data_IF_176116607429
#
_entry.id   IF_176116607429
#
_cell.length_a   1.000
_cell.length_b   1.000
_cell.length_c   1.000
_cell.angle_alpha   90.00
_cell.angle_beta   90.00
_cell.angle_gamma   90.00
#
_symmetry.space_group_name_H-M   'P 1'
#
loop_
_entity.id
_entity.type
_entity.pdbx_description
1 polymer ?
#
# COMPACT_ATOMS: atom_id res chain seq x y z
N UNK A 1 59.62 45.53 -49.15
CA UNK A 1 58.86 44.79 -49.60
C UNK A 1 57.50 45.27 -48.54
N UNK A 2 56.35 46.18 -48.91
CA UNK A 2 55.50 46.51 -48.00
C UNK A 2 54.16 45.82 -48.82
N UNK A 3 53.87 44.86 -48.22
CA UNK A 3 52.44 44.12 -48.12
C UNK A 3 51.24 45.17 -47.72
N UNK A 4 50.62 45.57 -48.90
CA UNK A 4 49.51 46.28 -48.75
C UNK A 4 48.17 45.47 -48.74
N UNK A 5 47.87 45.13 -47.76
CA UNK A 5 46.51 44.24 -47.71
C UNK A 5 45.05 45.03 -47.56
N UNK A 6 45.00 45.15 -48.87
CA UNK A 6 43.64 45.66 -49.15
C UNK A 6 41.89 45.50 -48.39
N UNK A 7 42.52 46.62 -47.85
CA UNK A 7 41.11 46.10 -46.41
C UNK A 7 39.46 46.14 -46.96
N UNK A 8 39.68 46.61 -48.56
CA UNK A 8 38.78 46.69 -49.19
C UNK A 8 37.88 45.38 -49.76
N UNK A 9 38.22 43.96 -49.88
CA UNK A 9 38.08 42.80 -50.00
C UNK A 9 37.25 42.06 -48.60
N UNK A 10 37.11 42.40 -47.49
CA UNK A 10 36.74 41.75 -46.25
C UNK A 10 35.16 42.40 -46.58
N UNK A 11 34.61 43.33 -46.51
CA UNK A 11 33.44 44.39 -46.67
C UNK A 11 33.00 43.61 -47.61
N UNK A 12 33.14 43.02 -48.84
CA UNK A 12 32.03 42.62 -49.58
C UNK A 12 31.11 41.19 -49.58
N UNK A 13 32.50 40.26 -48.80
CA UNK A 13 31.90 38.82 -48.43
C UNK A 13 31.19 39.32 -47.14
N UNK A 14 30.92 40.17 -46.32
CA UNK A 14 29.99 40.61 -45.01
C UNK A 14 29.24 40.64 -45.34
N UNK A 15 28.81 41.41 -46.45
CA UNK A 15 27.86 41.83 -47.22
C UNK A 15 26.65 40.91 -48.04
N UNK A 16 27.72 40.04 -48.35
CA UNK A 16 27.03 39.15 -49.56
C UNK A 16 26.29 37.80 -48.22
N UNK A 17 27.09 37.50 -47.25
CA UNK A 17 27.05 36.64 -46.38
C UNK A 17 25.31 37.20 -45.44
N UNK A 18 25.39 38.50 -45.40
CA UNK A 18 24.45 38.87 -44.29
C UNK A 18 22.97 38.96 -45.21
N UNK A 19 23.11 39.31 -46.81
CA UNK A 19 22.35 39.55 -47.91
C UNK A 19 21.68 38.08 -47.79
N UNK A 20 22.36 36.73 -47.90
CA UNK A 20 21.94 35.38 -47.85
C UNK A 20 21.27 35.06 -46.90
N UNK A 21 22.07 35.26 -45.45
CA UNK A 21 20.82 34.94 -44.30
C UNK A 21 19.54 35.68 -44.18
N UNK A 22 19.57 37.27 -45.12
CA UNK A 22 18.45 37.94 -44.97
C UNK A 22 17.35 37.08 -45.24
N UNK A 23 17.41 36.89 -47.02
CA UNK A 23 17.04 35.94 -47.56
C UNK A 23 16.46 34.38 -47.25
N UNK A 24 17.28 33.80 -46.55
CA UNK A 24 17.18 32.55 -45.66
C UNK A 24 16.50 32.56 -44.31
N UNK A 25 15.98 33.09 -44.08
CA UNK A 25 15.87 33.82 -42.76
C UNK A 25 14.87 32.94 -41.89
N UNK A 26 13.45 32.73 -42.75
CA UNK A 26 12.56 31.94 -42.79
C UNK A 26 12.92 30.69 -42.85
N UNK A 27 13.57 30.04 -43.35
CA UNK A 27 14.64 28.82 -43.84
C UNK A 27 15.28 28.49 -42.30
N UNK A 28 16.31 29.19 -42.00
CA UNK A 28 17.13 29.20 -41.09
C UNK A 28 16.53 28.97 -39.13
N UNK A 29 15.26 30.19 -39.13
CA UNK A 29 13.94 29.79 -38.42
C UNK A 29 13.18 29.09 -37.88
N UNK A 30 12.85 28.01 -39.48
CA UNK A 30 12.49 26.61 -39.06
C UNK A 30 13.31 25.67 -38.34
N UNK A 31 14.50 25.30 -38.97
CA UNK A 31 15.94 24.45 -38.65
C UNK A 31 16.25 24.73 -37.23
N UNK A 32 16.21 26.23 -36.57
CA UNK A 32 16.18 26.01 -35.14
C UNK A 32 14.93 25.77 -34.30
N UNK A 33 13.64 25.66 -35.31
CA UNK A 33 12.59 25.25 -34.33
C UNK A 33 12.62 23.92 -34.18
N UNK A 34 12.75 23.27 -35.35
CA UNK A 34 13.23 21.60 -35.38
C UNK A 34 13.69 21.30 -34.75
N UNK A 35 15.20 21.91 -34.65
CA UNK A 35 16.27 21.76 -33.61
C UNK A 35 16.03 22.15 -31.68
N UNK A 36 15.04 22.72 -31.73
CA UNK A 36 14.51 22.90 -30.15
C UNK A 36 13.28 21.86 -29.72
N UNK A 37 12.77 21.33 -30.53
CA UNK A 37 11.46 20.21 -30.71
C UNK A 37 11.90 19.12 -30.58
N UNK A 38 13.44 18.52 -31.44
CA UNK A 38 14.15 17.33 -30.53
C UNK A 38 14.65 17.41 -29.72
N UNK A 39 15.32 17.99 -29.03
CA UNK A 39 15.73 18.12 -27.70
C UNK A 39 14.39 18.26 -27.00
N UNK A 40 13.25 18.98 -26.71
CA UNK A 40 12.18 18.62 -25.92
C UNK A 40 11.47 17.29 -25.80
N UNK A 41 11.65 16.49 -27.19
CA UNK A 41 11.05 15.20 -27.23
C UNK A 41 12.33 14.43 -26.92
N UNK A 42 13.27 14.19 -26.83
CA UNK A 42 14.39 13.68 -26.73
C UNK A 42 14.46 13.74 -25.02
N UNK A 43 14.68 14.94 -24.08
CA UNK A 43 14.18 15.13 -22.51
C UNK A 43 13.28 14.44 -22.06
N UNK A 44 11.79 14.42 -22.82
CA UNK A 44 10.76 13.79 -22.29
C UNK A 44 11.13 12.54 -22.02
N UNK A 45 11.55 11.77 -23.13
CA UNK A 45 11.89 10.11 -23.47
C UNK A 45 12.94 9.89 -22.24
N UNK A 46 14.25 10.75 -22.38
CA UNK A 46 14.82 10.58 -20.84
C UNK A 46 14.26 10.83 -19.82
N UNK A 47 13.76 11.69 -19.25
CA UNK A 47 12.42 11.85 -18.49
C UNK A 47 11.86 10.34 -18.19
N UNK A 48 11.05 10.30 -19.03
CA UNK A 48 10.36 8.82 -18.53
C UNK A 48 11.27 7.43 -18.88
N UNK A 49 12.08 7.28 -19.53
CA UNK A 49 13.08 6.12 -19.37
C UNK A 49 13.65 5.93 -17.49
N UNK A 50 14.44 7.21 -17.20
CA UNK A 50 14.73 7.32 -15.76
C UNK A 50 13.54 7.29 -14.63
N UNK A 51 13.06 8.19 -15.09
CA UNK A 51 11.31 7.36 -14.04
C UNK A 51 11.15 6.09 -13.73
N UNK A 52 10.99 5.72 -14.76
CA UNK A 52 10.35 4.39 -14.87
C UNK A 52 11.06 3.48 -14.16
N UNK A 53 12.06 3.33 -14.79
CA UNK A 53 13.67 2.46 -14.49
C UNK A 53 13.38 2.69 -12.80
N UNK A 54 13.75 3.39 -11.84
CA UNK A 54 13.75 3.24 -10.53
C UNK A 54 12.37 3.08 -9.59
N UNK A 55 10.87 3.22 -10.21
CA UNK A 55 10.11 2.65 -10.12
C UNK A 55 9.91 1.50 -9.74
N UNK A 56 10.09 0.53 -10.57
CA UNK A 56 10.39 -1.28 -10.79
C UNK A 56 11.04 -1.74 -9.72
N UNK A 57 11.81 -0.63 -9.33
CA UNK A 57 13.08 -1.32 -8.22
C UNK A 57 12.46 -1.31 -6.57
N UNK A 58 11.77 -0.13 -6.48
CA UNK A 58 10.99 -0.47 -4.91
C UNK A 58 9.95 -1.00 -5.10
N UNK A 59 8.69 -0.90 -6.37
CA UNK A 59 7.29 -2.39 -6.30
C UNK A 59 8.45 -3.65 -5.93
N UNK A 60 9.20 -4.03 -6.59
CA UNK A 60 9.83 -5.26 -6.37
C UNK A 60 10.60 -5.58 -4.65
N UNK A 61 10.79 -4.64 -4.55
CA UNK A 61 11.79 -4.73 -3.11
C UNK A 61 10.25 -4.79 -2.70
N UNK A 62 9.61 -3.99 -2.25
CA UNK A 62 8.34 -3.88 -1.46
C UNK A 62 7.75 -5.30 -1.55
N UNK A 63 7.34 -6.01 -2.93
CA UNK A 63 6.40 -7.80 -3.21
C UNK A 63 7.59 -8.42 -2.31
N UNK A 64 8.74 -8.48 -2.31
CA UNK A 64 9.59 -9.67 -1.98
C UNK A 64 9.84 -9.12 -0.41
N UNK A 65 9.65 -7.87 0.48
CA UNK A 65 9.38 -7.55 2.11
C UNK A 65 8.66 -8.40 2.35
N UNK A 66 7.04 -8.32 1.64
CA UNK A 66 5.89 -8.66 1.56
C UNK A 66 5.70 -10.57 1.93
N UNK A 67 6.22 -10.71 0.54
CA UNK A 67 6.57 -12.34 0.81
C UNK A 67 7.71 -12.82 1.98
N UNK A 68 8.57 -12.23 2.23
CA UNK A 68 9.37 -12.23 3.29
C UNK A 68 8.46 -12.43 4.84
N UNK A 69 7.87 -11.61 4.91
CA UNK A 69 6.88 -11.22 5.78
C UNK A 69 5.48 -12.44 6.09
N UNK A 70 5.45 -12.71 5.31
CA UNK A 70 4.57 -14.00 5.29
C UNK A 70 5.05 -15.06 5.27
N UNK A 71 6.67 -15.79 4.85
CA UNK A 71 6.70 -16.82 5.33
C UNK A 71 7.33 -17.26 6.58
N UNK A 72 7.28 -16.27 7.50
CA UNK A 72 7.58 -16.68 8.53
C UNK A 72 6.34 -16.55 9.59
N UNK A 73 5.24 -16.08 8.53
CA UNK A 73 3.61 -15.80 9.30
C UNK A 73 3.41 -17.93 10.06
N UNK A 74 3.98 -18.81 10.61
CA UNK A 74 3.38 -19.92 10.86
C UNK A 74 1.58 -19.40 11.88
N UNK A 75 0.97 -20.28 10.76
CA UNK A 75 -0.31 -19.80 11.58
C UNK A 75 -0.67 -21.01 12.42
N UNK A 76 -1.87 -21.05 12.99
CA UNK A 76 -1.88 -22.15 13.85
C UNK A 76 -3.21 -22.87 12.67
N UNK A 77 -3.75 -24.32 13.09
CA UNK A 77 -4.83 -25.07 12.30
C UNK A 77 -5.62 -24.51 12.27
N UNK A 78 -6.12 -23.87 13.26
CA UNK A 78 -7.23 -23.42 14.04
C UNK A 78 -7.69 -22.15 13.31
N UNK A 79 -6.43 -20.95 13.20
CA UNK A 79 -6.24 -19.78 12.34
C UNK A 79 -6.55 -19.95 10.99
N UNK A 80 -6.25 -21.24 10.02
CA UNK A 80 -6.07 -21.73 8.86
C UNK A 80 -7.14 -22.00 8.74
N UNK A 81 -7.67 -22.63 9.70
CA UNK A 81 -9.26 -23.15 9.19
C UNK A 81 -10.56 -21.69 8.96
N UNK A 82 -10.14 -21.09 9.70
CA UNK A 82 -10.96 -20.33 10.00
C UNK A 82 -10.85 -19.13 8.78
N UNK A 83 -9.74 -18.77 8.43
CA UNK A 83 -9.40 -18.30 7.27
C UNK A 83 -10.38 -18.22 6.41
N UNK A 84 -10.29 -20.36 6.30
CA UNK A 84 -10.85 -20.31 5.13
C UNK A 84 -12.73 -20.65 5.32
N UNK A 85 -12.67 -20.35 6.15
CA UNK A 85 -14.35 -20.20 6.26
C UNK A 85 -14.49 -18.94 5.90
N UNK A 86 -14.09 -18.08 6.20
CA UNK A 86 -14.01 -16.42 6.16
C UNK A 86 -14.06 -16.59 4.56
N UNK A 87 -13.21 -17.00 3.76
CA UNK A 87 -12.88 -17.21 2.13
C UNK A 87 -14.42 -17.93 1.72
N UNK A 88 -14.54 -18.96 2.32
CA UNK A 88 -15.72 -19.94 2.18
C UNK A 88 -17.28 -18.61 2.04
N UNK A 89 -17.31 -17.54 2.91
CA UNK A 89 -17.94 -16.78 3.14
C UNK A 89 -17.85 -15.44 1.72
N UNK A 90 -17.28 -15.62 1.35
CA UNK A 90 -17.05 -14.90 -0.01
C UNK A 90 -16.22 -13.53 0.61
N UNK A 91 -15.78 -13.67 1.50
CA UNK A 91 -14.67 -12.63 2.65
C UNK A 91 -13.46 -12.69 1.59
N UNK A 92 -12.24 -11.78 1.51
CA UNK A 92 -10.98 -11.81 1.03
C UNK A 92 -9.61 -11.73 2.11
N UNK A 93 -9.95 -12.35 3.14
CA UNK A 93 -8.62 -12.17 4.07
C UNK A 93 -7.05 -12.41 3.63
N UNK A 94 -7.06 -10.79 3.76
CA UNK A 94 -5.29 -10.76 3.89
C UNK A 94 -4.83 -10.80 5.62
N UNK A 95 -3.51 -11.68 5.95
CA UNK A 95 -2.56 -11.45 6.87
C UNK A 95 -1.47 -10.65 6.87
N UNK A 96 -2.16 -9.28 7.70
CA UNK A 96 -1.23 -8.36 8.04
C UNK A 96 0.51 -8.70 8.48
N UNK A 97 -0.08 -9.22 9.90
CA UNK A 97 1.29 -9.20 10.77
C UNK A 97 0.57 -9.99 12.20
N UNK A 98 1.72 -10.36 12.76
CA UNK A 98 1.51 -10.73 14.17
C UNK A 98 1.81 -9.72 14.90
N UNK A 99 0.91 -10.25 16.00
CA UNK A 99 0.56 -8.81 16.97
C UNK A 99 0.77 -9.80 18.54
N UNK A 100 1.24 -8.64 19.32
CA UNK A 100 1.04 -9.04 21.02
C UNK A 100 -0.14 -8.02 21.74
N UNK A 101 -0.45 -8.17 21.87
CA UNK A 101 -1.85 -7.93 22.69
C UNK A 101 -2.23 -8.24 24.19
N UNK A 102 -2.11 -7.01 25.26
CA UNK A 102 -2.46 -7.07 26.42
C UNK A 102 -4.25 -7.17 26.50
N UNK A 103 -4.61 -8.85 27.12
CA UNK A 103 -3.99 -9.38 28.29
C UNK A 103 -3.92 -10.53 27.90
N UNK A 104 -3.57 -10.66 26.32
CA UNK A 104 -3.35 -12.41 25.96
C UNK A 104 -2.33 -12.57 25.86
N UNK A 105 -1.59 -13.86 26.60
CA UNK A 105 -0.61 -14.95 26.51
C UNK A 105 0.15 -14.97 25.49
N UNK A 106 -1.19 -15.46 24.20
CA UNK A 106 -0.32 -15.29 22.69
C UNK A 106 0.19 -14.48 22.08
N UNK A 107 0.78 -14.86 21.07
CA UNK A 107 1.22 -13.66 20.20
C UNK A 107 0.04 -14.07 18.98
N UNK A 108 -0.94 -13.28 18.53
CA UNK A 108 -2.04 -13.51 17.74
C UNK A 108 -1.51 -13.00 16.13
N UNK A 109 -2.61 -12.95 15.25
CA UNK A 109 -2.35 -12.50 14.06
C UNK A 109 -3.55 -11.87 14.10
N UNK A 110 -3.00 -10.80 13.18
CA UNK A 110 -3.92 -9.52 12.00
C UNK A 110 -4.22 -9.94 10.75
N UNK A 111 -5.38 -9.29 10.88
CA UNK A 111 -6.51 -10.24 9.47
C UNK A 111 -7.08 -9.03 8.85
N UNK A 112 -6.78 -8.27 7.18
CA UNK A 112 -7.10 -7.56 6.77
C UNK A 112 -8.60 -8.15 6.33
N UNK A 113 -10.08 -7.32 6.52
CA UNK A 113 -11.13 -7.59 5.45
C UNK A 113 -11.76 -6.48 4.77
N UNK A 114 -10.93 -5.90 3.82
CA UNK A 114 -10.97 -4.45 2.88
C UNK A 114 -10.56 -3.71 3.68
N UNK A 115 -11.60 -2.78 4.17
CA UNK A 115 -11.06 -1.34 5.10
C UNK A 115 -11.03 -2.32 6.52
N UNK A 116 -11.87 -3.11 7.41
CA UNK A 116 -12.01 -3.42 7.87
C UNK A 116 -10.50 -4.17 9.07
N UNK A 117 -10.45 -4.69 10.11
CA UNK A 117 -9.03 -5.69 10.54
C UNK A 117 -9.88 -6.50 11.55
N UNK A 118 -9.86 -7.85 11.78
CA UNK A 118 -9.76 -8.57 12.77
C UNK A 118 -8.20 -9.14 13.52
N UNK A 119 -8.90 -9.27 14.58
CA UNK A 119 -7.44 -10.05 15.15
C UNK A 119 -7.75 -11.87 15.95
N UNK A 120 -7.15 -12.39 15.72
CA UNK A 120 -7.16 -13.65 15.92
C UNK A 120 -6.13 -14.12 16.75
N UNK A 121 -6.29 -14.94 18.09
CA UNK A 121 -5.42 -14.97 19.12
C UNK A 121 -5.30 -16.65 19.39
N UNK A 122 -4.98 -17.70 19.13
CA UNK A 122 -4.78 -19.14 18.75
C UNK A 122 -4.10 -19.52 19.97
N UNK A 123 -4.79 -20.74 20.81
CA UNK A 123 -4.13 -21.47 22.27
C UNK A 123 -4.24 -22.93 21.92
N UNK A 124 -3.33 -23.29 23.07
CA UNK A 124 -3.07 -24.56 22.94
C UNK A 124 -4.42 -25.19 23.54
N UNK A 125 -5.43 -24.63 23.83
CA UNK A 125 -6.76 -25.43 24.62
C UNK A 125 -7.88 -24.59 24.42
N UNK A 126 -8.96 -24.72 24.66
CA UNK A 126 -10.29 -24.34 24.26
C UNK A 126 -10.43 -23.22 25.70
N UNK A 127 -9.91 -24.04 27.01
CA UNK A 127 -10.53 -23.62 28.39
C UNK A 127 -9.70 -21.88 28.69
N UNK A 128 -8.46 -21.80 27.90
CA UNK A 128 -7.31 -20.98 28.25
C UNK A 128 -8.18 -19.64 27.57
N UNK A 129 -8.46 -20.58 25.79
CA UNK A 129 -8.82 -19.14 24.79
C UNK A 129 -10.57 -18.70 25.67
N UNK A 130 -11.45 -19.52 26.32
CA UNK A 130 -12.91 -19.06 26.76
C UNK A 130 -11.83 -18.20 27.70
N UNK A 131 -11.85 -18.39 29.12
CA UNK A 131 -10.66 -17.90 30.52
C UNK A 131 -10.22 -16.78 29.87
N UNK A 132 -9.35 -16.26 28.43
CA UNK A 132 -8.73 -14.98 28.82
C UNK A 132 -9.81 -14.20 27.47
N UNK A 133 -10.64 -14.95 26.70
CA UNK A 133 -11.54 -14.36 25.90
C UNK A 133 -12.36 -13.37 26.76
N UNK A 134 -12.99 -13.87 27.62
CA UNK A 134 -13.54 -13.55 28.57
C UNK A 134 -13.29 -12.29 29.54
N UNK A 135 -12.04 -12.85 30.28
CA UNK A 135 -11.33 -11.78 30.78
C UNK A 135 -11.14 -10.27 29.99
N UNK A 136 -11.14 -10.51 28.49
CA UNK A 136 -10.69 -9.50 27.66
C UNK A 136 -12.03 -8.80 27.37
N UNK A 137 -13.37 -9.49 26.93
CA UNK A 137 -14.86 -9.13 26.67
C UNK A 137 -15.12 -8.12 28.45
N UNK A 138 -14.82 -8.64 29.26
CA UNK A 138 -15.36 -8.31 31.03
C UNK A 138 -14.46 -6.97 31.18
N UNK A 139 -13.13 -6.79 30.40
CA UNK A 139 -12.37 -5.29 30.54
C UNK A 139 -13.38 -4.18 29.59
N UNK A 140 -13.64 -4.85 28.56
CA UNK A 140 -14.77 -3.88 27.88
C UNK A 140 -16.21 -3.60 28.14
N UNK A 141 -16.61 -4.44 29.05
CA UNK A 141 -17.75 -3.92 29.78
C UNK A 141 -17.46 -3.49 30.56
N UNK A 142 -16.68 -3.41 31.21
CA UNK A 142 -16.91 -2.56 33.17
C UNK A 142 -15.98 -1.24 32.55
N UNK A 143 -15.30 -0.51 31.07
CA UNK A 143 -14.26 0.30 31.28
C UNK A 143 -14.93 1.40 30.13
N UNK A 144 -15.89 1.91 30.11
CA UNK A 144 -16.56 3.47 29.71
C UNK A 144 -17.71 3.12 28.81
N UNK A 145 -18.75 3.86 29.46
CA UNK A 145 -20.35 4.14 28.58
C UNK A 145 -20.03 3.28 27.36
N UNK A 146 -20.26 2.70 26.52
CA UNK A 146 -20.67 2.52 24.58
C UNK A 146 -20.54 3.52 23.75
N UNK A 147 -21.48 4.07 24.42
CA UNK A 147 -21.70 5.57 23.55
C UNK A 147 -20.62 6.19 23.26
N UNK A 148 -19.39 6.30 23.73
CA UNK A 148 -18.07 7.19 23.55
C UNK A 148 -17.24 6.63 22.73
N UNK A 149 -17.84 5.03 22.25
CA UNK A 149 -17.01 4.18 21.20
C UNK A 149 -17.26 4.78 19.54
N UNK A 150 -16.25 4.86 18.87
CA UNK A 150 -16.46 5.25 17.37
C UNK A 150 -16.72 3.69 16.63
N UNK A 151 -16.21 2.96 17.01
CA UNK A 151 -16.50 1.60 16.92
C UNK A 151 -16.96 0.50 17.96
N UNK A 152 -17.83 -0.28 17.59
CA UNK A 152 -18.69 -1.34 18.59
C UNK A 152 -17.11 -2.55 18.33
N UNK A 153 -17.55 -2.82 19.46
CA UNK A 153 -16.28 -3.94 20.25
C UNK A 153 -16.79 -5.26 20.44
N UNK A 154 -16.44 -6.59 19.24
CA UNK A 154 -16.74 -7.88 19.50
C UNK A 154 -15.68 -8.85 19.87
N UNK A 155 -15.91 -9.57 20.36
CA UNK A 155 -15.26 -11.01 20.94
C UNK A 155 -15.91 -11.68 21.06
N UNK A 156 -15.64 -12.82 20.35
CA UNK A 156 -15.68 -14.19 19.79
C UNK A 156 -14.61 -15.10 20.24
N UNK A 157 -15.40 -16.66 20.46
CA UNK A 157 -14.68 -17.58 20.94
C UNK A 157 -14.88 -18.91 20.22
N UNK A 158 -14.03 -19.79 19.29
CA UNK A 158 -14.40 -20.78 18.87
C UNK A 158 -13.05 -21.48 18.87
N UNK A 159 -13.35 -23.08 19.58
CA UNK A 159 -12.67 -24.30 20.11
C UNK A 159 -11.71 -23.06 20.84
N UNK A 160 -9.97 -23.12 20.18
CA UNK A 160 -8.82 -23.04 21.29
C UNK A 160 -8.50 -21.01 20.26
N UNK A 161 -9.21 -20.45 19.71
CA UNK A 161 -9.20 -19.15 18.97
C UNK A 161 -9.96 -18.01 19.87
N UNK A 162 -9.45 -16.91 19.58
CA UNK A 162 -10.61 -15.64 20.36
C UNK A 162 -9.80 -14.62 19.00
N UNK A 163 -11.36 -14.23 18.98
CA UNK A 163 -11.33 -13.42 17.65
C UNK A 163 -11.79 -12.37 18.30
N UNK A 164 -11.09 -11.36 17.90
CA UNK A 164 -11.29 -9.51 18.45
C UNK A 164 -11.41 -8.91 17.06
N UNK A 165 -13.09 -7.80 16.81
CA UNK A 165 -13.28 -7.29 15.75
C UNK A 165 -13.51 -5.75 16.72
N UNK A 166 -13.29 -5.10 16.05
CA UNK A 166 -13.58 -3.69 16.08
C UNK A 166 -14.51 -2.79 14.75
N UNK A 167 -15.86 -2.72 14.56
CA UNK A 167 -16.44 -2.27 13.58
C UNK A 167 -18.21 -3.07 13.62
N UNK A 168 -18.62 -2.01 12.63
CA UNK A 168 -20.13 -2.51 12.72
C UNK A 168 -19.99 -2.85 11.00
N UNK A 169 -19.29 -3.77 10.61
CA UNK A 169 -19.56 -4.04 9.02
C UNK A 169 -20.08 -5.17 9.25
N UNK A 170 -21.59 -5.71 9.06
CA UNK A 170 -22.78 -6.62 8.81
C UNK A 170 -22.17 -7.77 7.88
N UNK A 171 -21.47 -7.98 6.84
CA UNK A 171 -21.18 -8.58 6.21
C UNK A 171 -19.72 -9.87 7.24
N UNK A 172 -19.08 -8.65 7.79
CA UNK A 172 -18.59 -9.41 8.72
C UNK A 172 -18.85 -9.88 9.71
N UNK A 173 -19.66 -9.25 10.57
CA UNK A 173 -20.58 -9.89 11.75
C UNK A 173 -21.64 -11.17 11.22
N UNK A 174 -21.90 -10.98 10.59
CA UNK A 174 -23.06 -12.43 9.87
C UNK A 174 -22.46 -13.58 9.28
N UNK A 175 -20.41 -13.07 9.15
CA UNK A 175 -19.90 -14.45 8.71
C UNK A 175 -19.20 -15.05 10.30
N UNK A 176 -19.10 -13.87 10.92
CA UNK A 176 -18.45 -14.39 12.28
C UNK A 176 -19.47 -14.89 13.28
N UNK A 177 -21.07 -14.58 13.27
CA UNK A 177 -22.09 -14.96 13.99
C UNK A 177 -22.28 -16.40 12.87
N UNK A 178 -22.62 -16.65 11.77
CA UNK A 178 -22.62 -17.86 11.27
C UNK A 178 -21.38 -19.21 11.46
N UNK A 179 -20.34 -18.63 12.09
CA UNK A 179 -18.85 -19.78 12.78
C UNK A 179 -18.89 -19.48 13.87
N UNK A 180 -19.55 -18.93 14.43
CA UNK A 180 -19.44 -18.95 16.34
C UNK A 180 -20.51 -18.21 16.99
N UNK A 181 -20.74 -18.64 18.24
CA UNK A 181 -21.12 -17.94 18.79
C UNK A 181 -20.75 -17.02 19.94
N UNK A 182 -21.47 -15.76 19.77
CA UNK A 182 -20.78 -14.81 20.02
C UNK A 182 -20.74 -14.80 22.23
N UNK A 183 -19.72 -14.51 22.51
CA UNK A 183 -19.55 -14.32 23.80
C UNK A 183 -20.93 -13.28 24.26
N UNK A 184 -22.30 -13.65 24.53
CA UNK A 184 -23.16 -12.40 24.81
C UNK A 184 -22.61 -11.41 26.51
N UNK A 185 -22.53 -10.33 25.78
CA UNK A 185 -22.04 -9.62 26.15
C UNK A 185 -23.97 -8.85 26.87
N UNK A 186 -23.90 -9.75 27.91
CA UNK A 186 -25.46 -9.61 28.91
C UNK A 186 -25.20 -8.65 29.75
N UNK A 187 -25.57 -7.46 29.25
CA UNK A 187 -26.03 -6.11 29.83
C UNK A 187 -26.66 -6.53 30.88
N UNK A 188 -26.55 -6.92 31.90
CA UNK A 188 -27.20 -6.87 33.44
C UNK A 188 -26.95 -5.43 34.21
#
# INVERSE_FOLDING_TARGET
MLIVISKNRISWEFVSLLDFLSKRRILIMRLIILGILFEIVAFILFINHTVISDTGSYSQAAIALAASTRADLELGVATEQFINELKSAGLKPVIIQKIKREPFSVKGILIGLGKDNIQIFEYPDSLTALGEGSKFAQKYTGSEATSKWKNVKHVYVKSNIVIFYMGRNTGILTALDKGISPLSLNNK
#
